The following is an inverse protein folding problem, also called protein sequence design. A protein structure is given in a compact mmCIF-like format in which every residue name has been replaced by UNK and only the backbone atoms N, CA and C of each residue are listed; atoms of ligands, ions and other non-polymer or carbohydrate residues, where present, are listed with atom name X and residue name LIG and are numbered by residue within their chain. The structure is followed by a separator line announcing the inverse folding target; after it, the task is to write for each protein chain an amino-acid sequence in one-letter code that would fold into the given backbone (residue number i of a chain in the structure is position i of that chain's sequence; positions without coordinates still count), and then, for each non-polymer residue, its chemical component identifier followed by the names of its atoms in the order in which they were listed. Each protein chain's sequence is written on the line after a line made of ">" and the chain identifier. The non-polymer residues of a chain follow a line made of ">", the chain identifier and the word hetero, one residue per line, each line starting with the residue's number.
data_IF_289297749078
#
_entry.id   IF_289297749078
#
_cell.length_a   1.000
_cell.length_b   1.000
_cell.length_c   1.000
_cell.angle_alpha   90.00
_cell.angle_beta   90.00
_cell.angle_gamma   90.00
#
_symmetry.space_group_name_H-M   'P 1'
#
loop_
_entity.id
_entity.type
_entity.pdbx_description
1 polymer ?
#
# COMPACT_ATOMS: atom_id res chain seq x y z
N UNK A 1 -28.81 18.61 -14.93
CA UNK A 1 -27.73 18.04 -13.96
C UNK A 1 -28.11 16.67 -13.58
N UNK A 2 -27.66 15.29 -14.35
CA UNK A 2 -27.81 14.48 -13.78
C UNK A 2 -26.61 14.13 -12.77
N UNK A 3 -26.78 13.81 -11.48
CA UNK A 3 -25.83 13.49 -10.47
C UNK A 3 -25.70 11.77 -10.26
N UNK A 4 -24.29 11.70 -11.06
CA UNK A 4 -24.40 10.15 -11.19
C UNK A 4 -24.20 10.17 -9.54
N UNK A 5 -24.53 8.90 -8.80
CA UNK A 5 -24.82 8.41 -7.40
C UNK A 5 -23.67 7.47 -7.69
N UNK A 6 -21.97 7.19 -7.33
CA UNK A 6 -21.40 6.67 -7.06
C UNK A 6 -21.36 5.86 -6.15
N UNK A 7 -22.77 4.62 -6.01
CA UNK A 7 -22.45 3.95 -4.47
C UNK A 7 -21.55 3.11 -4.42
N UNK A 8 -20.73 2.93 -3.17
CA UNK A 8 -19.48 2.11 -3.85
C UNK A 8 -20.15 0.30 -3.27
N UNK A 9 -19.71 0.04 -4.47
CA UNK A 9 -19.55 -1.34 -4.91
C UNK A 9 -18.93 -2.05 -3.97
N UNK A 10 -19.71 -3.28 -3.25
CA UNK A 10 -18.94 -3.75 -1.87
C UNK A 10 -18.36 -5.22 -2.52
N UNK A 11 -16.70 -4.86 -2.58
CA UNK A 11 -16.20 -5.73 -3.61
C UNK A 11 -16.78 -7.16 -2.54
N UNK A 12 -17.35 -7.99 -3.84
CA UNK A 12 -17.39 -9.45 -3.29
C UNK A 12 -16.31 -10.17 -2.48
N UNK A 13 -16.77 -10.41 -1.28
CA UNK A 13 -15.43 -11.31 -0.28
C UNK A 13 -15.73 -12.86 -0.98
N UNK A 14 -14.94 -13.13 -1.12
CA UNK A 14 -14.44 -14.92 -2.12
C UNK A 14 -14.06 -15.60 -0.08
N UNK A 15 -14.19 -16.43 0.48
CA UNK A 15 -14.40 -17.49 1.02
C UNK A 15 -13.12 -17.99 1.12
N UNK A 16 -11.85 -18.12 1.37
CA UNK A 16 -10.50 -18.85 0.84
C UNK A 16 -9.97 -19.33 2.17
N UNK A 17 -9.33 -20.87 1.93
CA UNK A 17 -8.88 -21.81 2.93
C UNK A 17 -7.53 -21.48 3.11
N UNK A 18 -7.10 -21.10 4.07
CA UNK A 18 -5.76 -20.37 4.66
C UNK A 18 -5.07 -21.24 5.79
N UNK A 19 -3.61 -21.78 5.75
CA UNK A 19 -3.52 -22.14 7.01
C UNK A 19 -2.68 -21.62 7.85
N UNK A 20 -3.01 -21.84 8.93
CA UNK A 20 -1.87 -20.98 9.93
C UNK A 20 -1.96 -21.28 11.05
N UNK A 21 -0.93 -21.22 12.20
CA UNK A 21 -0.27 -22.00 13.20
C UNK A 21 -1.55 -22.13 14.12
N UNK A 22 -1.68 -23.01 14.96
CA UNK A 22 -2.79 -23.59 15.74
C UNK A 22 -2.84 -21.93 16.86
N UNK A 23 -1.54 -21.98 17.56
CA UNK A 23 -1.42 -21.53 18.81
C UNK A 23 -1.93 -19.87 18.35
N UNK A 24 -1.45 -19.59 17.37
CA UNK A 24 -1.58 -18.37 16.68
C UNK A 24 -3.46 -17.75 16.82
N UNK A 25 -4.27 -18.95 16.19
CA UNK A 25 -5.57 -19.38 16.42
C UNK A 25 -6.12 -19.69 17.56
N UNK A 26 -5.41 -20.29 18.30
CA UNK A 26 -5.89 -20.10 19.52
C UNK A 26 -5.69 -18.65 20.27
N UNK A 27 -4.55 -17.44 20.12
CA UNK A 27 -4.47 -16.21 21.16
C UNK A 27 -5.30 -15.79 20.01
N UNK A 28 -5.74 -15.90 19.00
CA UNK A 28 -6.88 -14.78 18.11
C UNK A 28 -8.15 -14.86 18.84
N UNK A 29 -8.19 -16.39 19.13
CA UNK A 29 -9.70 -16.38 19.76
C UNK A 29 -9.92 -16.02 21.57
N UNK A 30 -9.06 -16.66 22.15
CA UNK A 30 -8.50 -15.95 23.51
C UNK A 30 -8.77 -14.03 23.44
N UNK A 31 -8.27 -13.77 22.52
CA UNK A 31 -8.25 -12.20 22.64
C UNK A 31 -9.43 -11.48 21.48
N UNK A 32 -10.47 -12.07 21.36
CA UNK A 32 -11.38 -11.60 20.13
C UNK A 32 -11.16 -11.16 19.33
N UNK A 33 -10.04 -11.39 18.32
CA UNK A 33 -9.50 -10.93 17.54
C UNK A 33 -10.19 -11.54 15.76
N UNK A 34 -10.83 -10.45 15.41
CA UNK A 34 -11.17 -10.99 13.96
C UNK A 34 -10.27 -11.52 12.79
N UNK A 35 -10.22 -12.27 12.79
CA UNK A 35 -9.44 -13.22 11.76
C UNK A 35 -9.45 -12.99 10.32
N UNK A 36 -10.88 -13.05 10.05
CA UNK A 36 -10.82 -12.46 8.63
C UNK A 36 -10.27 -11.07 8.55
N UNK A 37 -10.74 -10.36 9.54
CA UNK A 37 -10.44 -8.89 9.06
C UNK A 37 -8.73 -8.52 9.20
N UNK A 38 -8.59 -9.37 9.79
CA UNK A 38 -6.82 -9.00 10.36
C UNK A 38 -6.10 -9.93 9.29
N UNK A 39 -6.72 -10.77 8.66
CA UNK A 39 -6.09 -11.35 7.30
C UNK A 39 -6.05 -10.27 6.27
N UNK A 40 -7.35 -9.90 5.90
CA UNK A 40 -7.54 -8.84 4.73
C UNK A 40 -6.73 -7.94 4.78
N UNK A 41 -6.30 -7.51 6.31
CA UNK A 41 -5.52 -6.19 6.07
C UNK A 41 -4.02 -5.99 6.07
N UNK A 42 -3.43 -7.73 6.63
CA UNK A 42 -2.28 -7.86 6.62
C UNK A 42 -2.29 -8.31 5.20
N UNK A 43 -2.56 -8.80 4.24
CA UNK A 43 -2.55 -9.06 2.88
C UNK A 43 -2.58 -8.05 1.37
N UNK A 44 -3.58 -6.84 2.48
CA UNK A 44 -3.54 -5.45 2.06
C UNK A 44 -1.79 -4.60 1.92
N UNK A 45 -1.47 -5.04 3.14
CA UNK A 45 0.18 -4.69 3.49
C UNK A 45 0.83 -5.06 3.07
N UNK A 46 0.83 -6.29 2.71
CA UNK A 46 1.74 -7.18 1.97
C UNK A 46 1.79 -6.53 1.01
N UNK A 47 0.67 -6.87 -0.26
CA UNK A 47 0.65 -6.53 -1.62
C UNK A 47 1.21 -4.95 -1.76
N UNK A 48 1.25 -4.13 -0.82
CA UNK A 48 1.25 -2.70 -1.22
C UNK A 48 2.54 -2.28 -0.97
N UNK A 49 3.47 -3.46 0.29
CA UNK A 49 5.02 -3.23 0.23
C UNK A 49 5.40 -4.13 -1.22
N UNK A 50 4.94 -5.08 -1.60
CA UNK A 50 5.32 -5.56 -3.10
C UNK A 50 5.36 -4.78 -4.32
N UNK A 51 4.21 -3.97 -4.14
CA UNK A 51 4.18 -3.23 -4.88
C UNK A 51 4.54 -2.24 -5.42
N UNK A 52 5.14 -1.30 -3.99
CA UNK A 52 5.89 -0.05 -3.71
C UNK A 52 7.86 -0.70 -4.07
N UNK A 53 7.75 -2.21 -3.67
CA UNK A 53 9.20 -2.91 -4.27
C UNK A 53 9.69 -2.65 -5.71
N UNK A 54 8.49 -3.20 -6.50
CA UNK A 54 8.71 -3.34 -7.54
C UNK A 54 8.93 -2.29 -8.52
N UNK A 55 7.68 -1.05 -8.03
CA UNK A 55 7.39 0.58 -8.33
C UNK A 55 9.10 0.99 -8.56
N UNK A 56 9.60 1.08 -7.44
CA UNK A 56 11.16 1.67 -6.63
C UNK A 56 12.51 0.90 -8.00
N UNK A 57 12.30 -0.16 -8.26
CA UNK A 57 12.99 -1.01 -9.42
C UNK A 57 13.14 -0.66 -10.34
N UNK A 58 11.58 -1.03 -10.66
CA UNK A 58 10.92 -0.29 -11.86
C UNK A 58 11.53 1.47 -12.42
N UNK A 59 10.93 1.97 -11.12
CA UNK A 59 11.68 3.51 -11.45
C UNK A 59 12.85 3.90 -10.81
N UNK A 60 13.97 3.12 -10.85
CA UNK A 60 15.73 3.33 -10.18
C UNK A 60 16.33 3.94 -11.34
N UNK A 61 16.09 4.07 -12.04
CA UNK A 61 16.99 4.98 -13.37
C UNK A 61 16.48 6.22 -13.18
N UNK A 62 15.04 6.55 -13.09
CA UNK A 62 13.96 7.55 -13.64
C UNK A 62 14.62 8.49 -11.73
N UNK A 63 14.53 8.16 -10.98
CA UNK A 63 14.83 8.48 -9.88
C UNK A 63 16.42 8.48 -9.65
N UNK A 64 17.46 7.96 -10.19
CA UNK A 64 18.53 8.41 -10.32
C UNK A 64 19.10 9.19 -11.02
N UNK A 65 18.45 9.77 -12.52
CA UNK A 65 18.62 10.79 -13.38
C UNK A 65 18.39 12.29 -12.77
N UNK A 66 17.33 12.09 -12.17
CA UNK A 66 16.38 13.35 -11.10
C UNK A 66 17.28 13.50 -10.34
N UNK A 67 17.70 12.80 -9.50
CA UNK A 67 18.63 12.78 -8.12
C UNK A 67 20.28 13.80 -9.20
N UNK A 68 20.38 12.88 -9.66
CA UNK A 68 22.00 13.43 -10.73
C UNK A 68 21.22 14.98 -10.53
N UNK A 69 20.43 15.33 -11.48
CA UNK A 69 19.70 16.37 -12.22
C UNK A 69 20.02 17.57 -10.64
N UNK A 70 19.31 17.37 -9.82
CA UNK A 70 19.11 18.30 -8.01
C UNK A 70 21.00 18.42 -8.06
N UNK A 71 21.61 17.53 -7.80
CA UNK A 71 22.59 17.82 -7.58
C UNK A 71 23.89 18.24 -8.26
N UNK A 72 23.84 17.93 -9.76
CA UNK A 72 24.40 19.68 -10.70
C UNK A 72 23.62 20.73 -10.72
N UNK A 73 22.35 21.03 -10.64
CA UNK A 73 21.69 22.04 -10.92
C UNK A 73 21.20 22.78 -9.88
N UNK A 74 21.18 22.08 -8.89
CA UNK A 74 19.95 22.44 -7.79
C UNK A 74 18.94 22.51 -7.57
N UNK A 75 17.93 22.18 -6.90
CA UNK A 75 16.51 22.30 -6.55
C UNK A 75 15.83 23.27 -7.60
N UNK A 76 15.08 22.46 -8.61
CA UNK A 76 14.16 23.17 -9.32
C UNK A 76 13.33 23.95 -8.90
N UNK A 77 13.70 25.47 -8.87
CA UNK A 77 12.58 26.62 -8.83
C UNK A 77 13.09 26.99 -7.69
N UNK A 78 13.68 26.62 -6.45
CA UNK A 78 14.29 27.26 -5.57
C UNK A 78 14.19 28.42 -5.13
N UNK A 79 14.61 29.41 -6.19
CA UNK A 79 14.21 30.98 -6.17
C UNK A 79 12.82 30.95 -6.38
N UNK A 80 11.85 30.39 -6.23
CA UNK A 80 10.44 30.67 -6.08
C UNK A 80 9.71 30.58 -4.50
N UNK A 81 10.65 29.77 -3.48
CA UNK A 81 10.28 29.17 -2.40
C UNK A 81 10.23 30.60 -1.36
N UNK A 82 9.10 30.72 -1.19
CA UNK A 82 8.95 32.09 0.38
C UNK A 82 8.74 30.98 1.61
N UNK A 83 9.48 31.51 2.54
CA UNK A 83 9.37 30.98 3.80
C UNK A 83 8.55 31.75 4.74
#
# INVERSE_FOLDING_TARGET
>A
MNQVQHKPVKASRRPTNVSISESLLADARALDVNISRAAESGLKQAIAERRAALWLNENRGALESSNAYVENRGLPLAKYRSF
#
